data_IF_962743595394
#
_entry.id   IF_962743595394
#
_cell.length_a   1.000
_cell.length_b   1.000
_cell.length_c   1.000
_cell.angle_alpha   90.00
_cell.angle_beta   90.00
_cell.angle_gamma   90.00
#
_symmetry.space_group_name_H-M   'P 1'
#
loop_
_entity.id
_entity.type
_entity.pdbx_description
1 polymer ?
#
# COMPACT_ATOMS: atom_id res chain seq x y z
N UNK A 1 -75.57 -1.83 -21.72
CA UNK A 1 -75.39 -1.70 -23.22
C UNK A 1 -74.92 -1.07 -23.64
N UNK A 2 -74.08 -0.89 -24.45
CA UNK A 2 -72.94 -2.12 -25.03
C UNK A 2 -71.39 -1.06 -25.20
N UNK A 3 -70.40 -1.76 -25.13
CA UNK A 3 -69.48 -2.14 -26.41
C UNK A 3 -68.67 -0.88 -27.55
N UNK A 4 -67.63 -0.99 -27.19
CA UNK A 4 -66.79 -1.91 -27.97
C UNK A 4 -65.28 -1.35 -27.94
N UNK A 5 -63.76 -2.16 -27.78
CA UNK A 5 -62.83 -1.98 -28.04
C UNK A 5 -62.48 -2.18 -29.21
N UNK A 6 -61.25 -1.54 -29.94
CA UNK A 6 -60.69 -1.57 -31.11
C UNK A 6 -59.07 -1.52 -30.77
N UNK A 7 -58.85 -2.82 -30.33
CA UNK A 7 -56.78 -3.04 -30.41
C UNK A 7 -56.84 -3.37 -31.83
N UNK A 8 -55.52 -2.55 -31.84
CA UNK A 8 -54.86 -2.30 -33.39
C UNK A 8 -53.45 -3.23 -33.56
N UNK A 9 -53.64 -3.98 -33.96
CA UNK A 9 -52.84 -5.07 -34.88
C UNK A 9 -51.29 -5.51 -34.89
N UNK A 10 -50.98 -6.27 -34.08
CA UNK A 10 -49.20 -6.86 -34.44
C UNK A 10 -48.36 -7.09 -35.81
N UNK A 11 -47.13 -6.68 -35.80
CA UNK A 11 -46.35 -7.29 -36.93
C UNK A 11 -45.41 -7.64 -36.27
N UNK A 12 -45.51 -9.50 -36.05
CA UNK A 12 -44.39 -9.53 -35.30
C UNK A 12 -43.17 -10.25 -37.20
N UNK A 13 -42.21 -10.28 -37.18
CA UNK A 13 -41.10 -10.99 -37.78
C UNK A 13 -40.09 -11.30 -36.94
N UNK A 14 -40.32 -12.88 -36.60
CA UNK A 14 -39.27 -13.27 -36.52
C UNK A 14 -38.50 -14.11 -37.86
N UNK A 15 -37.93 -13.97 -38.17
CA UNK A 15 -36.33 -15.27 -38.62
C UNK A 15 -35.63 -15.18 -38.12
N UNK A 16 -34.84 -16.70 -38.17
CA UNK A 16 -33.93 -17.20 -37.78
C UNK A 16 -32.77 -17.15 -38.61
N UNK A 17 -31.43 -16.92 -38.68
CA UNK A 17 -30.51 -17.21 -38.67
C UNK A 17 -29.02 -16.69 -39.10
N UNK A 18 -28.34 -17.08 -38.03
CA UNK A 18 -27.12 -16.37 -38.33
C UNK A 18 -26.11 -17.27 -37.03
N UNK A 19 -26.07 -18.57 -36.94
CA UNK A 19 -24.70 -19.08 -35.83
C UNK A 19 -23.39 -18.60 -36.25
N UNK A 20 -23.19 -17.83 -35.34
CA UNK A 20 -21.82 -17.00 -36.01
C UNK A 20 -20.94 -17.03 -34.56
N UNK A 21 -20.25 -17.73 -34.04
CA UNK A 21 -19.10 -18.22 -32.61
C UNK A 21 -18.25 -17.27 -33.07
N UNK A 22 -18.36 -16.12 -32.85
CA UNK A 22 -16.96 -15.25 -32.83
C UNK A 22 -16.59 -14.99 -31.33
N UNK A 23 -15.40 -15.89 -31.16
CA UNK A 23 -14.56 -16.20 -30.37
C UNK A 23 -13.72 -14.65 -30.40
N UNK A 24 -14.31 -13.56 -30.17
CA UNK A 24 -13.54 -12.45 -30.47
C UNK A 24 -13.29 -11.95 -28.42
N UNK A 25 -11.89 -12.52 -28.30
CA UNK A 25 -11.62 -11.99 -27.47
C UNK A 25 -11.71 -10.93 -26.26
N UNK A 26 -12.48 -11.30 -25.22
CA UNK A 26 -12.00 -10.83 -24.38
C UNK A 26 -11.17 -10.43 -23.65
N UNK A 27 -10.69 -9.42 -23.81
CA UNK A 27 -9.34 -9.00 -23.48
C UNK A 27 -9.39 -8.74 -22.43
N UNK A 28 -9.62 -9.75 -21.47
CA UNK A 28 -9.93 -9.66 -19.75
C UNK A 28 -9.01 -8.37 -19.65
N UNK A 29 -9.65 -7.26 -18.70
CA UNK A 29 -8.95 -5.95 -18.24
C UNK A 29 -8.10 -7.03 -17.40
N UNK A 30 -6.71 -7.01 -18.23
CA UNK A 30 -5.57 -7.02 -17.29
C UNK A 30 -5.58 -6.11 -16.02
N UNK A 31 -6.00 -6.13 -15.32
CA UNK A 31 -5.95 -4.73 -13.79
C UNK A 31 -4.71 -4.53 -14.26
N UNK A 32 -3.78 -3.58 -14.88
CA UNK A 32 -2.18 -3.60 -14.92
C UNK A 32 -1.49 -3.30 -13.64
N UNK A 33 -1.11 -4.44 -13.49
CA UNK A 33 -0.21 -4.53 -11.94
C UNK A 33 0.30 -2.59 -11.92
N UNK A 34 -0.50 -1.84 -11.41
CA UNK A 34 0.30 -0.84 -10.73
C UNK A 34 1.18 -0.87 -9.76
N UNK A 35 2.51 -1.02 -10.20
CA UNK A 35 3.86 -1.06 -9.15
C UNK A 35 2.42 -0.61 -7.69
N UNK A 36 2.38 -1.77 -6.93
CA UNK A 36 2.06 -1.43 -5.27
C UNK A 36 2.54 -0.54 -4.38
N UNK A 37 2.10 0.28 -4.25
CA UNK A 37 3.06 1.19 -3.36
C UNK A 37 1.85 1.33 -2.03
N UNK A 38 2.68 1.76 -0.72
CA UNK A 38 2.31 1.81 1.18
C UNK A 38 2.70 3.33 1.09
N UNK A 39 1.37 3.83 1.25
CA UNK A 39 1.51 5.19 1.77
C UNK A 39 1.08 5.76 3.05
N UNK A 40 1.37 6.76 4.00
CA UNK A 40 1.22 7.16 4.88
C UNK A 40 2.16 8.17 5.73
N UNK A 41 1.81 8.80 6.87
CA UNK A 41 2.28 9.63 7.57
C UNK A 41 2.58 8.99 9.11
N UNK A 42 3.86 9.37 9.46
CA UNK A 42 5.00 8.93 10.70
C UNK A 42 4.98 10.18 11.26
N UNK A 43 4.46 10.29 12.16
CA UNK A 43 4.53 11.31 13.22
C UNK A 43 4.77 10.91 14.89
N UNK A 44 5.58 11.91 15.78
CA UNK A 44 5.85 11.71 16.94
C UNK A 44 5.34 11.97 17.94
N UNK A 45 5.45 11.00 19.14
CA UNK A 45 4.57 11.12 20.37
C UNK A 45 5.12 12.43 21.17
N UNK A 46 4.15 13.28 21.38
CA UNK A 46 5.10 14.64 22.25
C UNK A 46 5.75 14.44 22.76
N UNK A 47 5.39 13.21 24.13
CA UNK A 47 6.39 13.04 24.74
C UNK A 47 7.78 12.89 24.85
N UNK A 48 7.81 12.49 23.76
CA UNK A 48 9.51 12.32 22.77
C UNK A 48 9.92 12.93 22.22
N UNK A 49 9.57 14.59 21.63
CA UNK A 49 9.66 15.11 21.48
C UNK A 49 11.45 16.09 21.68
N UNK A 50 11.35 16.21 23.26
CA UNK A 50 12.58 16.47 23.29
C UNK A 50 13.96 15.31 23.54
N UNK A 51 13.70 14.40 22.57
CA UNK A 51 14.39 13.19 22.57
C UNK A 51 14.94 13.03 21.19
N UNK A 52 14.22 13.52 20.32
CA UNK A 52 14.79 14.11 18.94
C UNK A 52 16.33 14.85 18.66
N UNK A 53 17.26 14.00 18.12
CA UNK A 53 18.46 14.49 17.93
C UNK A 53 18.20 15.41 16.23
N UNK A 54 18.56 16.72 15.93
CA UNK A 54 18.41 17.00 14.83
C UNK A 54 18.90 16.24 13.25
N UNK A 55 20.01 15.90 13.84
CA UNK A 55 21.21 14.86 12.60
C UNK A 55 20.70 13.50 12.63
N UNK A 56 19.30 13.25 13.17
CA UNK A 56 18.89 11.71 13.21
C UNK A 56 18.11 11.52 11.41
N UNK A 57 18.55 10.30 11.84
CA UNK A 57 18.06 9.51 10.23
C UNK A 57 16.92 8.64 10.85
N UNK A 58 15.54 8.80 9.61
CA UNK A 58 14.61 8.33 9.55
C UNK A 58 14.65 7.12 8.73
N UNK A 59 14.42 5.57 9.62
CA UNK A 59 14.65 4.57 8.55
C UNK A 59 12.75 3.98 8.38
N UNK A 60 12.34 3.94 6.98
CA UNK A 60 10.85 3.00 7.00
C UNK A 60 11.31 2.00 6.41
N UNK A 61 10.82 0.58 7.52
CA UNK A 61 11.07 -0.55 6.80
C UNK A 61 9.91 -1.50 6.54
N UNK A 62 9.91 -2.14 5.41
CA UNK A 62 9.23 -3.74 5.03
C UNK A 62 9.95 -4.86 5.34
N UNK A 63 9.20 -5.50 6.22
CA UNK A 63 9.46 -6.85 5.74
C UNK A 63 8.15 -7.74 5.43
N UNK A 64 8.47 -8.73 4.71
CA UNK A 64 7.36 -9.50 4.25
C UNK A 64 7.01 -10.47 5.75
N UNK A 65 5.43 -10.16 5.78
CA UNK A 65 4.57 -10.95 7.34
C UNK A 65 4.73 -12.38 7.29
N UNK A 66 5.56 -13.17 6.72
CA UNK A 66 5.48 -14.34 6.48
C UNK A 66 7.39 -14.91 7.18
N UNK A 67 8.38 -13.71 6.10
CA UNK A 67 9.38 -13.86 6.73
C UNK A 67 10.05 -13.47 7.59
N UNK A 68 10.34 -13.50 9.24
CA UNK A 68 10.79 -13.28 10.54
C UNK A 68 11.84 -12.87 10.21
N UNK A 69 13.31 -13.44 9.44
CA UNK A 69 14.14 -13.42 9.45
C UNK A 69 14.88 -13.07 8.21
N UNK A 70 16.17 -12.33 8.36
CA UNK A 70 16.64 -11.30 6.98
C UNK A 70 16.46 -10.25 6.72
N UNK A 71 17.20 -9.92 5.43
CA UNK A 71 17.50 -8.21 4.78
C UNK A 71 15.87 -8.38 4.64
N UNK A 72 15.33 -7.04 5.24
CA UNK A 72 14.15 -6.40 4.34
C UNK A 72 13.92 -6.47 3.07
N UNK A 73 12.44 -6.34 2.82
CA UNK A 73 11.67 -6.60 1.05
C UNK A 73 12.14 -4.63 0.89
N UNK A 74 12.64 -3.93 1.39
CA UNK A 74 12.34 -2.22 0.91
C UNK A 74 12.47 -1.77 2.42
N UNK A 75 13.52 -0.51 1.91
CA UNK A 75 13.81 0.29 3.18
C UNK A 75 14.35 1.41 2.27
N UNK A 76 13.14 2.42 3.07
CA UNK A 76 13.69 3.99 3.17
C UNK A 76 14.26 4.91 3.65
N UNK A 77 15.08 6.13 3.83
CA UNK A 77 16.29 6.62 4.33
C UNK A 77 15.68 7.98 4.18
N UNK A 78 15.57 8.94 5.11
CA UNK A 78 15.73 9.79 5.81
C UNK A 78 16.22 10.88 6.27
N UNK A 79 17.39 11.74 6.06
CA UNK A 79 18.42 12.51 6.66
C UNK A 79 17.29 13.58 7.41
N UNK A 80 17.87 13.89 8.80
CA UNK A 80 17.56 15.30 9.05
C UNK A 80 15.95 15.44 8.86
N UNK A 81 15.01 14.58 9.30
CA UNK A 81 13.33 14.17 9.17
C UNK A 81 12.43 15.21 9.58
N UNK A 82 11.68 16.33 9.19
CA UNK A 82 10.90 16.68 10.04
C UNK A 82 9.35 16.13 10.13
N UNK A 83 8.82 16.25 11.11
CA UNK A 83 7.37 15.30 11.83
C UNK A 83 6.28 16.46 11.54
N UNK A 84 5.23 15.77 11.33
CA UNK A 84 4.95 14.56 10.53
C UNK A 84 5.29 14.48 9.33
N UNK A 85 6.18 13.16 9.19
CA UNK A 85 6.83 13.18 7.53
C UNK A 85 5.64 12.51 6.96
N UNK A 86 5.28 12.66 5.49
CA UNK A 86 4.36 11.89 4.74
C UNK A 86 5.23 11.05 3.84
N UNK A 87 5.12 9.88 3.78
CA UNK A 87 5.90 8.87 3.31
C UNK A 87 5.12 7.91 1.95
N UNK A 88 5.45 7.34 0.84
CA UNK A 88 5.69 6.16 0.35
C UNK A 88 6.42 5.82 0.24
N UNK A 89 6.44 4.00 0.49
CA UNK A 89 7.18 2.88 -0.19
C UNK A 89 6.26 2.32 -1.42
N UNK A 90 8.10 1.74 -2.33
CA UNK A 90 7.63 1.41 -4.01
C UNK A 90 8.34 0.04 -4.03
N UNK A 91 8.18 0.27 -5.23
CA UNK A 91 9.68 -0.90 -5.81
C UNK A 91 10.92 -0.05 -5.86
N UNK A 92 10.82 1.35 -5.55
CA UNK A 92 12.21 1.72 -5.81
C UNK A 92 12.72 1.68 -4.22
N UNK A 93 11.90 1.40 -3.45
CA UNK A 93 12.77 0.96 -2.25
C UNK A 93 13.02 -0.24 -1.56
N UNK A 94 12.99 -0.91 -2.98
CA UNK A 94 13.25 -2.71 -2.76
C UNK A 94 14.57 -2.77 -2.92
N UNK A 95 15.39 -3.65 -1.97
CA UNK A 95 16.40 -3.82 -1.34
C UNK A 95 17.78 -4.95 -2.61
N UNK A 96 16.44 -5.72 -3.04
CA UNK A 96 16.91 -6.84 -4.18
C UNK A 96 16.20 -6.42 -5.78
N UNK A 97 17.06 -6.22 -6.36
CA UNK A 97 16.72 -5.69 -7.85
C UNK A 97 15.80 -7.01 -8.09
N UNK A 98 14.98 -6.18 -8.89
CA UNK A 98 13.86 -7.61 -9.89
C UNK A 98 12.91 -8.28 -8.61
N UNK A 99 12.91 -7.70 -7.50
CA UNK A 99 12.09 -8.92 -6.25
C UNK A 99 10.61 -7.80 -6.66
N UNK A 100 9.71 -8.39 -6.44
CA UNK A 100 8.35 -7.18 -6.79
C UNK A 100 8.17 -6.88 -5.40
N UNK A 101 7.53 -5.45 -5.02
CA UNK A 101 6.96 -4.55 -3.63
C UNK A 101 5.91 -5.34 -4.10
N UNK A 102 5.11 -6.54 -3.58
CA UNK A 102 3.76 -6.68 -3.41
C UNK A 102 3.53 -7.87 -1.55
N UNK A 103 2.36 -7.81 -1.66
CA UNK A 103 1.76 -8.53 -0.97
C UNK A 103 1.70 -8.23 0.79
N UNK A 104 2.13 -9.10 1.61
CA UNK A 104 1.45 -8.44 2.92
C UNK A 104 2.98 -8.12 3.71
N UNK A 105 3.24 -6.83 3.83
CA UNK A 105 4.44 -6.37 4.71
C UNK A 105 4.59 -6.04 5.94
N UNK A 106 4.86 -6.30 6.98
CA UNK A 106 4.87 -5.56 8.23
C UNK A 106 5.98 -4.09 8.07
N UNK A 107 5.57 -3.06 8.62
CA UNK A 107 6.09 -1.70 8.49
C UNK A 107 6.56 -1.06 9.79
N UNK A 108 7.79 -1.07 10.15
CA UNK A 108 8.33 -0.47 11.12
C UNK A 108 8.86 0.98 10.58
N UNK A 109 9.23 1.78 11.64
CA UNK A 109 10.02 2.71 11.30
C UNK A 109 11.04 2.89 13.01
N UNK A 110 12.61 3.57 12.53
CA UNK A 110 13.20 3.22 13.60
C UNK A 110 14.05 4.87 12.92
N UNK A 111 13.79 6.20 13.84
CA UNK A 111 14.63 7.31 14.14
C UNK A 111 15.77 6.74 14.69
N UNK A 112 16.74 7.13 14.31
CA UNK A 112 18.23 6.18 14.85
C UNK A 112 18.97 7.98 14.47
N UNK A 113 19.49 7.94 16.21
CA UNK A 113 19.95 8.88 16.44
C UNK A 113 21.33 9.74 16.06
N UNK A 114 22.29 8.42 15.54
CA UNK A 114 23.54 9.15 15.10
C UNK A 114 24.23 8.31 14.14
N UNK A 115 23.31 7.60 13.52
CA UNK A 115 24.00 7.41 12.08
C UNK A 115 24.17 5.86 11.94
N UNK A 116 24.37 5.35 13.41
CA UNK A 116 24.93 3.85 13.31
C UNK A 116 24.06 2.89 12.87
N UNK A 117 24.83 2.58 12.08
CA UNK A 117 24.07 0.76 11.74
C UNK A 117 24.41 -0.28 13.20
N UNK A 118 23.07 -0.30 13.79
CA UNK A 118 22.51 -1.01 14.44
C UNK A 118 20.88 -0.32 15.06
N UNK A 119 20.34 -1.06 16.52
CA UNK A 119 19.56 -0.33 17.48
C UNK A 119 20.40 0.25 18.53
N UNK A 120 20.40 1.59 18.61
CA UNK A 120 21.22 1.71 20.08
C UNK A 120 20.32 2.32 21.08
N UNK A 121 20.59 2.53 22.15
CA UNK A 121 19.63 3.05 23.07
C UNK A 121 19.29 4.82 22.75
N UNK A 122 18.46 5.17 22.69
CA UNK A 122 18.14 6.97 22.76
C UNK A 122 17.22 6.31 20.95
N UNK A 123 17.15 5.52 20.34
CA UNK A 123 16.64 5.22 19.34
C UNK A 123 14.87 5.79 19.30
N UNK A 124 14.31 6.39 18.71
CA UNK A 124 13.08 6.25 18.66
C UNK A 124 12.40 5.36 17.60
N UNK A 125 11.29 4.14 18.20
CA UNK A 125 10.70 2.95 17.36
C UNK A 125 9.23 3.65 17.05
N UNK A 126 8.55 3.11 16.20
CA UNK A 126 7.09 3.10 15.81
C UNK A 126 6.87 1.57 15.11
N UNK A 127 5.71 1.48 14.67
CA UNK A 127 5.43 0.43 14.26
C UNK A 127 4.05 0.63 13.56
N UNK A 128 3.12 0.23 12.57
CA UNK A 128 1.72 0.58 12.03
C UNK A 128 1.07 -0.71 12.56
N UNK A 129 0.09 -0.26 13.86
CA UNK A 129 -0.93 -0.67 14.23
C UNK A 129 -1.63 -2.01 14.27
N UNK A 130 -1.40 -1.91 12.38
CA UNK A 130 -2.52 -2.82 12.04
C UNK A 130 -1.73 -3.95 11.35
N UNK A 131 -0.72 -3.87 11.27
CA UNK A 131 0.40 -4.90 10.85
C UNK A 131 -0.30 -6.47 10.67
N UNK A 132 0.01 -7.40 9.56
CA UNK A 132 0.59 -6.80 8.58
C UNK A 132 -0.65 -5.54 6.86
N UNK A 133 0.62 -4.61 6.45
CA UNK A 133 -0.29 -3.50 5.77
C UNK A 133 -0.29 -5.07 4.57
N UNK A 134 -1.18 -4.86 3.73
CA UNK A 134 -1.11 -4.92 2.35
C UNK A 134 -0.75 -4.03 0.68
N UNK A 135 0.17 -4.14 0.39
CA UNK A 135 0.72 -3.56 -1.00
C UNK A 135 -0.13 -2.98 -1.75
N UNK A 136 -0.33 -2.00 -2.08
CA UNK A 136 -1.48 -1.31 -2.99
C UNK A 136 -2.72 -1.00 -2.27
N UNK A 137 -2.74 -1.03 -0.73
CA UNK A 137 -3.93 -1.08 0.07
C UNK A 137 -4.55 0.99 -0.13
N UNK A 138 -5.66 1.34 -0.03
CA UNK A 138 -6.17 2.66 0.29
C UNK A 138 -5.82 3.32 1.18
N UNK A 139 -5.97 2.25 2.36
CA UNK A 139 -5.79 2.80 3.90
C UNK A 139 -4.60 3.03 3.93
N UNK A 140 -4.16 4.51 4.90
CA UNK A 140 -2.78 4.76 5.10
C UNK A 140 -2.35 4.31 5.72
N UNK A 141 -0.97 3.97 5.56
CA UNK A 141 -0.42 3.40 6.80
C UNK A 141 -0.03 4.37 7.92
N UNK A 142 -0.39 4.72 8.86
CA UNK A 142 -0.15 6.10 10.27
C UNK A 142 0.86 5.61 11.02
N UNK A 143 2.13 6.07 11.04
CA UNK A 143 2.83 5.37 12.25
C UNK A 143 3.15 6.36 13.17
N UNK A 144 3.11 6.45 14.47
CA UNK A 144 3.70 6.86 15.60
C UNK A 144 5.06 6.49 15.98
N UNK A 145 5.81 7.14 16.31
CA UNK A 145 7.38 6.87 17.02
C UNK A 145 7.14 7.17 18.37
N UNK A 146 6.31 6.16 19.25
CA UNK A 146 6.35 6.36 20.56
C UNK A 146 6.85 5.20 21.18
N UNK A 147 8.36 4.84 20.83
CA UNK A 147 8.85 3.80 21.81
C UNK A 147 10.37 4.00 22.00
N UNK A 148 10.90 4.76 23.24
CA UNK A 148 12.48 4.73 23.52
C UNK A 148 13.08 3.46 23.38
N UNK A 149 14.37 3.25 23.01
CA UNK A 149 15.01 1.80 22.86
C UNK A 149 15.81 2.69 24.19
#
# INVERSE_FOLDING_TARGET
>A
MPSLKVFGTAVAIILLGGLASYFGLAHGCSKQSTPGIIAGTISLDPRLADKINPSATLFIVARQADVPFGPPLAVKRIEQPDFPFSYILSSDDVMRPGTPFQGKVSIKTQLDKDGIVGAEPGDLEGEYIKNPATVGQEEAVNITLNKLR
#
